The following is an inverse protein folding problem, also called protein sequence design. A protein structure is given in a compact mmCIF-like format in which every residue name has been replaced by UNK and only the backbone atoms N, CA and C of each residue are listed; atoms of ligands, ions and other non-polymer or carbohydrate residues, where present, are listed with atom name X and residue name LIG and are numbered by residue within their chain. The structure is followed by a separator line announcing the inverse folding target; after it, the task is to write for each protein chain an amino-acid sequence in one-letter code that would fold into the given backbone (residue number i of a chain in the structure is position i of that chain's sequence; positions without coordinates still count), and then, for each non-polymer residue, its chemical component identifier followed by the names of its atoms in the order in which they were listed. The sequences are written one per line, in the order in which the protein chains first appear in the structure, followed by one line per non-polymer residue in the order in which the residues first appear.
data_IF_583423513165
#
_entry.id   IF_583423513165
#
_cell.length_a   1.000
_cell.length_b   1.000
_cell.length_c   1.000
_cell.angle_alpha   90.00
_cell.angle_beta   90.00
_cell.angle_gamma   90.00
#
_symmetry.space_group_name_H-M   'P 1'
#
loop_
_entity.id
_entity.type
_entity.pdbx_description
1 polymer ?
#
# COMPACT_ATOMS: atom_id res chain seq x y z
N UNK A 1 27.99 -9.49 -10.17
CA UNK A 1 26.82 -9.44 -10.05
C UNK A 1 26.07 -8.88 -8.64
N UNK A 2 26.73 -9.22 -7.44
CA UNK A 2 25.49 -9.74 -6.33
C UNK A 2 24.66 -8.61 -5.73
N UNK A 3 23.89 -8.58 -6.44
CA UNK A 3 22.29 -7.11 -6.59
C UNK A 3 21.96 -7.78 -5.36
N UNK A 4 20.95 -6.69 -5.32
CA UNK A 4 20.17 -6.46 -3.48
C UNK A 4 18.98 -7.60 -3.49
N UNK A 5 19.39 -9.08 -4.36
CA UNK A 5 18.24 -10.04 -4.22
C UNK A 5 18.40 -10.86 -3.58
N UNK A 6 19.78 -11.33 -3.00
CA UNK A 6 19.68 -12.17 -2.16
C UNK A 6 18.63 -11.85 -0.58
N UNK A 7 18.47 -10.85 -0.56
CA UNK A 7 17.91 -10.01 0.96
C UNK A 7 15.88 -11.26 1.20
N UNK A 8 15.50 -11.12 -0.09
CA UNK A 8 13.96 -11.42 -0.53
C UNK A 8 14.09 -12.64 -1.26
N UNK A 9 15.34 -13.91 -0.89
CA UNK A 9 15.28 -15.05 -1.66
C UNK A 9 13.61 -15.77 -0.95
N UNK A 10 13.03 -16.59 -1.61
CA UNK A 10 12.14 -17.30 -0.96
C UNK A 10 10.97 -16.62 -0.38
N UNK A 11 11.09 -15.09 -0.99
CA UNK A 11 10.03 -14.44 0.01
C UNK A 11 9.15 -14.05 -1.51
N UNK A 12 7.51 -14.00 -0.63
CA UNK A 12 6.51 -13.59 -1.98
C UNK A 12 6.71 -11.77 -2.34
N UNK A 13 6.89 -10.89 -2.77
CA UNK A 13 6.95 -9.58 -3.55
C UNK A 13 5.48 -8.88 -3.93
N UNK A 14 4.84 -8.41 -3.13
CA UNK A 14 3.43 -7.44 -3.84
C UNK A 14 3.74 -6.24 -4.26
N UNK A 15 3.58 -5.53 -5.04
CA UNK A 15 3.41 -4.25 -5.52
C UNK A 15 2.00 -3.53 -5.15
N UNK A 16 2.13 -2.12 -6.04
CA UNK A 16 0.84 -1.50 -6.03
C UNK A 16 -0.26 -2.55 -7.09
N UNK A 17 0.63 -2.81 -7.90
CA UNK A 17 -0.70 -3.51 -9.42
C UNK A 17 -0.91 -4.67 -8.66
N UNK A 18 -0.56 -5.40 -7.75
CA UNK A 18 -0.77 -7.10 -7.47
C UNK A 18 -2.12 -6.71 -6.34
N UNK A 19 -1.91 -5.36 -5.54
CA UNK A 19 -3.17 -5.35 -4.78
C UNK A 19 -4.35 -5.30 -5.22
N UNK A 20 -4.97 -5.17 -6.69
CA UNK A 20 -6.36 -5.30 -7.26
C UNK A 20 -6.71 -6.75 -7.07
N UNK A 21 -8.27 -7.01 -7.27
CA UNK A 21 -8.52 -8.33 -7.02
C UNK A 21 -7.92 -9.28 -8.06
N UNK A 22 -8.93 -10.44 -8.26
CA UNK A 22 -8.25 -11.04 -9.47
C UNK A 22 -9.09 -10.70 -11.02
N UNK A 23 -10.86 -9.71 -10.79
CA UNK A 23 -10.75 -9.83 -11.68
C UNK A 23 -10.72 -8.54 -12.20
N UNK A 24 -9.50 -8.13 -11.44
CA UNK A 24 -8.94 -6.79 -12.09
C UNK A 24 -9.56 -4.73 -11.44
N UNK A 25 -11.07 -5.51 -10.42
CA UNK A 25 -11.34 -4.54 -9.76
C UNK A 25 -10.34 -3.74 -8.56
N UNK A 26 -10.64 -3.03 -7.89
CA UNK A 26 -9.82 -1.90 -7.14
C UNK A 26 -10.39 -2.80 -6.00
N UNK A 27 -9.10 -3.31 -5.41
CA UNK A 27 -8.64 -3.47 -3.59
C UNK A 27 -9.73 -2.06 -2.59
N UNK A 28 -10.19 -2.33 -1.90
CA UNK A 28 -11.15 -1.57 -0.23
C UNK A 28 -10.25 -0.78 -0.22
N UNK A 29 -8.89 -0.59 -0.28
CA UNK A 29 -7.89 0.70 -0.17
C UNK A 29 -7.83 1.28 -1.04
N UNK A 30 -7.67 0.48 -2.52
CA UNK A 30 -7.62 1.40 -3.86
C UNK A 30 -8.44 2.57 -4.61
N UNK A 31 -10.09 1.51 -3.81
CA UNK A 31 -11.21 2.32 -3.99
C UNK A 31 -11.68 3.59 -3.18
N UNK A 32 -11.31 3.06 -2.14
CA UNK A 32 -11.42 4.49 -0.73
C UNK A 32 -10.32 5.27 -1.29
N UNK A 33 -9.44 5.26 -2.19
CA UNK A 33 -8.40 6.30 -2.27
C UNK A 33 -8.99 7.09 -3.05
N UNK A 34 -9.61 6.35 -4.28
CA UNK A 34 -10.00 6.98 -5.14
C UNK A 34 -11.55 8.17 -4.98
N UNK A 35 -12.55 7.04 -4.32
CA UNK A 35 -13.77 7.79 -3.85
C UNK A 35 -13.20 9.29 -2.96
N UNK A 36 -12.32 9.20 -1.84
CA UNK A 36 -11.90 10.59 -0.98
C UNK A 36 -11.05 11.22 -1.85
N UNK A 37 -10.93 11.12 -3.11
CA UNK A 37 -9.92 12.17 -3.97
C UNK A 37 -8.52 12.39 -3.37
N UNK A 38 -7.52 10.61 -2.58
CA UNK A 38 -6.70 11.36 -2.28
C UNK A 38 -5.21 10.84 -2.89
N UNK A 39 -5.52 11.32 -4.58
CA UNK A 39 -4.81 11.36 -5.31
C UNK A 39 -4.86 12.93 -5.97
N UNK A 40 -3.81 13.41 -6.53
CA UNK A 40 -3.56 14.99 -7.34
C UNK A 40 -2.46 14.50 -8.31
N UNK A 41 -1.41 14.48 -8.04
CA UNK A 41 -0.48 13.98 -9.61
C UNK A 41 -0.50 12.81 -9.49
N UNK A 42 -1.16 11.94 -8.39
CA UNK A 42 -0.80 10.42 -8.23
C UNK A 42 0.87 9.48 -8.06
N UNK A 43 1.73 10.49 -8.07
CA UNK A 43 3.23 10.17 -7.98
C UNK A 43 3.30 9.41 -6.46
N UNK A 44 2.77 9.70 -5.50
CA UNK A 44 2.99 9.26 -3.85
C UNK A 44 2.00 7.92 -4.02
N UNK A 45 0.84 8.30 -4.63
CA UNK A 45 -0.11 7.31 -4.38
C UNK A 45 0.16 6.03 -4.28
N UNK A 46 1.23 5.23 -4.98
CA UNK A 46 1.80 3.91 -4.74
C UNK A 46 1.66 3.49 -3.32
N UNK A 47 2.90 4.73 -2.91
CA UNK A 47 3.71 4.23 -1.73
C UNK A 47 2.61 4.40 -0.62
N UNK A 48 1.59 5.51 -0.46
CA UNK A 48 0.55 5.46 0.18
C UNK A 48 -0.02 4.55 0.41
N UNK A 49 -0.91 3.96 -0.92
CA UNK A 49 -1.42 2.58 -0.82
C UNK A 49 -1.30 0.91 -0.63
N UNK A 50 0.76 1.26 -0.47
CA UNK A 50 1.15 -0.13 0.10
C UNK A 50 1.18 0.09 1.80
N UNK A 51 1.09 1.13 1.88
CA UNK A 51 2.00 1.33 3.56
C UNK A 51 0.23 1.30 4.00
N UNK A 52 -0.64 1.67 3.45
CA UNK A 52 -2.09 1.49 3.86
C UNK A 52 -2.50 0.26 4.06
N UNK A 53 -2.20 -0.73 3.20
CA UNK A 53 -2.44 -2.05 2.96
C UNK A 53 -2.07 -2.87 3.93
N UNK A 54 -1.09 -2.54 4.47
CA UNK A 54 -0.15 -3.43 5.12
C UNK A 54 -0.24 -2.76 6.48
N UNK A 55 -0.92 -1.60 6.77
CA UNK A 55 -1.11 -1.24 8.32
C UNK A 55 -2.72 -2.39 8.35
N UNK A 56 -3.57 -1.86 7.50
CA UNK A 56 -4.79 -2.74 7.55
C UNK A 56 -4.89 -4.01 7.55
N UNK A 57 -3.66 -4.92 7.02
CA UNK A 57 -3.55 -6.18 7.28
C UNK A 57 -3.40 -6.84 8.87
N UNK A 58 -2.21 -6.40 9.38
CA UNK A 58 -1.75 -6.03 10.66
C UNK A 58 -2.58 -5.36 11.91
N UNK A 59 -3.60 -4.59 11.72
CA UNK A 59 -4.04 -3.82 12.36
C UNK A 59 -5.46 -3.43 11.46
N UNK A 60 -6.54 -4.61 11.57
CA UNK A 60 -8.07 -4.33 11.10
C UNK A 60 -8.75 -3.08 11.32
N UNK A 61 -8.83 -2.29 12.50
CA UNK A 61 -9.20 -1.15 12.81
C UNK A 61 -8.49 -0.45 13.78
N UNK A 62 -7.37 0.70 13.21
CA UNK A 62 -6.32 1.46 13.51
C UNK A 62 -7.36 2.32 13.89
N UNK A 63 -6.72 3.49 14.94
CA UNK A 63 -7.22 4.64 15.21
C UNK A 63 -6.82 5.44 14.44
N UNK A 64 -7.08 7.01 14.49
CA UNK A 64 -6.76 8.19 13.48
C UNK A 64 -5.21 7.78 13.77
N UNK A 65 -4.66 8.33 15.13
CA UNK A 65 -3.10 8.05 15.61
C UNK A 65 -2.60 7.14 15.01
N UNK A 66 -3.06 5.96 15.08
CA UNK A 66 -1.75 4.99 14.43
C UNK A 66 -1.95 4.84 12.69
N UNK A 67 -2.73 5.46 12.08
CA UNK A 67 -3.55 5.69 10.96
C UNK A 67 -1.67 6.59 10.14
N UNK A 68 -1.76 7.67 10.92
CA UNK A 68 -0.95 9.23 11.02
C UNK A 68 0.14 8.32 11.03
N UNK A 69 0.21 7.77 12.12
CA UNK A 69 2.34 7.33 12.31
C UNK A 69 2.60 6.35 11.26
N UNK A 70 1.59 5.63 11.05
CA UNK A 70 2.47 4.65 9.76
C UNK A 70 2.20 5.46 8.87
N UNK A 71 1.60 6.39 8.14
CA UNK A 71 1.53 6.71 7.09
C UNK A 71 2.51 8.15 6.62
N UNK A 72 3.16 8.46 8.01
CA UNK A 72 3.98 9.35 7.93
C UNK A 72 5.30 9.52 7.00
N UNK A 73 5.86 8.21 6.92
CA UNK A 73 7.17 8.08 6.04
C UNK A 73 6.84 8.55 4.54
N UNK A 74 5.42 8.24 4.33
CA UNK A 74 5.06 8.96 3.09
C UNK A 74 4.97 10.07 2.16
N UNK A 75 5.53 10.71 1.38
CA UNK A 75 5.85 12.45 0.92
C UNK A 75 4.56 12.30 -0.64
#
# INVERSE_FOLDING_TARGET
MHGASSQVNNHEITTVEGLANDDGSFSPVQEGFRQEQGLQCGYCTPGMLMAATALLEEIPNPTEQEIRENLEGNL
#
